data_IF_313051667731
#
_entry.id   IF_313051667731
#
_cell.length_a   1.000
_cell.length_b   1.000
_cell.length_c   1.000
_cell.angle_alpha   90.00
_cell.angle_beta   90.00
_cell.angle_gamma   90.00
#
_symmetry.space_group_name_H-M   'P 1'
#
loop_
_entity.id
_entity.type
_entity.pdbx_description
1 polymer ?
#
# COMPACT_ATOMS: atom_id res chain seq x y z
N UNK A 1 -7.19 30.86 18.85
CA UNK A 1 -7.56 30.27 17.56
C UNK A 1 -6.86 29.71 16.91
N UNK A 2 -7.26 28.05 16.91
CA UNK A 2 -6.48 27.18 16.79
C UNK A 2 -7.05 27.38 14.52
N UNK A 3 -5.58 27.67 13.86
CA UNK A 3 -6.30 27.12 12.50
C UNK A 3 -6.05 25.66 12.41
N UNK A 4 -6.92 24.77 12.07
CA UNK A 4 -6.94 23.40 11.57
C UNK A 4 -6.57 23.56 10.22
N UNK A 5 -4.83 23.35 10.59
CA UNK A 5 -4.28 23.40 8.98
C UNK A 5 -5.24 22.35 8.07
N UNK A 6 -5.44 22.64 7.28
CA UNK A 6 -5.69 21.56 6.23
C UNK A 6 -5.16 20.35 5.65
N UNK A 7 -5.10 19.83 6.25
CA UNK A 7 -3.79 18.35 6.05
C UNK A 7 -4.07 17.96 5.12
N UNK A 8 -4.05 18.35 3.76
CA UNK A 8 -4.91 17.63 2.72
C UNK A 8 -3.59 16.66 2.39
N UNK A 9 -3.91 15.28 1.93
CA UNK A 9 -3.34 14.58 1.27
C UNK A 9 -3.93 14.08 -0.43
N UNK A 10 -3.66 14.86 -1.32
CA UNK A 10 -5.06 14.69 -2.30
C UNK A 10 -4.43 13.21 -2.86
N UNK A 11 -3.28 12.80 -3.14
CA UNK A 11 -3.02 11.50 -3.98
C UNK A 11 -3.51 10.08 -3.32
N UNK A 12 -3.53 10.09 -1.54
CA UNK A 12 -4.76 9.21 -1.08
C UNK A 12 -5.93 9.54 -1.31
N UNK A 13 -6.77 10.37 -1.49
CA UNK A 13 -7.75 10.96 -2.21
C UNK A 13 -8.41 10.57 -3.89
N UNK A 14 -7.28 10.50 -4.40
CA UNK A 14 -7.56 10.05 -5.64
C UNK A 14 -8.34 8.90 -5.99
N UNK A 15 -8.95 8.99 -6.81
CA UNK A 15 -10.49 7.84 -6.91
C UNK A 15 -9.65 6.41 -7.33
N UNK A 16 -8.92 6.54 -7.77
CA UNK A 16 -7.57 5.38 -8.38
C UNK A 16 -7.24 4.72 -6.91
N UNK A 17 -6.92 5.32 -6.19
CA UNK A 17 -6.34 5.01 -4.92
C UNK A 17 -7.46 4.62 -3.92
N UNK A 18 -8.73 5.00 -3.76
CA UNK A 18 -9.47 4.95 -2.99
C UNK A 18 -10.34 3.60 -3.52
N UNK A 19 -10.61 3.31 -4.62
CA UNK A 19 -10.73 2.25 -5.06
C UNK A 19 -9.81 1.21 -5.24
N UNK A 20 -8.23 1.25 -5.15
CA UNK A 20 -7.79 -0.27 -4.71
C UNK A 20 -8.07 -0.07 -3.42
N UNK A 21 -8.08 0.66 -2.72
CA UNK A 21 -8.51 0.33 -0.73
C UNK A 21 -9.86 -0.51 -0.76
N UNK A 22 -10.72 -0.05 -2.09
CA UNK A 22 -12.30 -0.71 -1.56
C UNK A 22 -12.13 -2.02 -2.54
N UNK A 23 -11.22 -2.26 -3.09
CA UNK A 23 -10.88 -3.90 -3.94
C UNK A 23 -10.59 -4.57 -2.74
N UNK A 24 -9.37 -4.30 -2.25
CA UNK A 24 -8.66 -4.73 -1.14
C UNK A 24 -9.57 -5.19 0.36
N UNK A 25 -10.33 -4.67 0.51
CA UNK A 25 -11.66 -4.39 1.75
C UNK A 25 -12.64 -5.79 1.34
N UNK A 26 -13.20 -5.58 0.31
CA UNK A 26 -13.79 -6.42 -0.30
C UNK A 26 -13.78 -8.11 -1.02
N UNK A 27 -12.71 -7.53 -1.30
CA UNK A 27 -11.79 -8.64 -1.54
C UNK A 27 -11.11 -9.89 -0.32
N UNK A 28 -10.99 -8.77 0.59
CA UNK A 28 -10.59 -9.91 1.69
C UNK A 28 -11.56 -10.18 2.89
N UNK A 29 -12.82 -9.95 2.55
CA UNK A 29 -13.73 -9.80 3.40
C UNK A 29 -15.09 -10.88 2.91
N UNK A 30 -15.49 -10.51 1.37
CA UNK A 30 -16.08 -11.17 0.71
C UNK A 30 -16.25 -12.13 -0.50
N UNK A 31 -15.11 -11.69 -1.19
CA UNK A 31 -14.82 -12.18 -2.95
C UNK A 31 -14.37 -13.36 -2.52
N UNK A 32 -13.12 -13.50 -1.52
CA UNK A 32 -12.29 -14.97 -1.01
C UNK A 32 -13.24 -15.79 -0.62
N UNK A 33 -14.34 -15.33 0.23
CA UNK A 33 -15.41 -16.82 1.02
C UNK A 33 -16.12 -16.99 -0.16
N UNK A 34 -16.55 -15.90 -1.28
CA UNK A 34 -17.68 -16.18 -2.07
C UNK A 34 -17.58 -16.76 -3.30
N UNK A 35 -16.04 -17.00 -3.72
CA UNK A 35 -15.69 -16.76 -4.93
C UNK A 35 -14.37 -17.47 -5.42
N UNK A 36 -13.70 -18.31 -4.62
CA UNK A 36 -12.87 -18.79 -4.52
C UNK A 36 -11.86 -18.90 -6.00
N UNK A 37 -10.97 -18.93 -5.73
CA UNK A 37 -10.23 -18.78 -7.59
C UNK A 37 -8.50 -18.11 -7.59
N UNK A 38 -7.97 -18.25 -8.70
CA UNK A 38 -6.25 -17.53 -9.05
C UNK A 38 -6.69 -16.36 -8.73
N UNK A 39 -7.67 -15.56 -9.26
CA UNK A 39 -7.53 -14.06 -9.60
C UNK A 39 -8.12 -13.83 -8.44
N UNK A 40 -8.82 -13.83 -7.89
CA UNK A 40 -9.42 -13.44 -5.83
C UNK A 40 -8.56 -14.29 -5.52
N UNK A 41 -7.71 -14.60 -5.29
CA UNK A 41 -6.44 -14.92 -4.33
C UNK A 41 -5.31 -13.83 -4.40
N UNK A 42 -4.98 -13.20 -5.82
CA UNK A 42 -4.58 -11.88 -5.78
C UNK A 42 -4.49 -10.65 -5.48
N UNK A 43 -5.78 -10.17 -5.64
CA UNK A 43 -6.19 -9.29 -5.85
C UNK A 43 -5.71 -8.28 -4.88
N UNK A 44 -5.83 -8.66 -3.92
CA UNK A 44 -5.73 -8.19 -2.28
C UNK A 44 -4.01 -7.49 -2.98
N UNK A 45 -3.29 -8.61 -3.31
CA UNK A 45 -1.94 -8.31 -2.89
C UNK A 45 -1.16 -6.61 -4.32
N UNK A 46 -2.23 -7.10 -5.52
CA UNK A 46 -1.93 -6.13 -6.90
C UNK A 46 -2.63 -4.94 -6.26
N UNK A 47 -3.66 -4.93 -5.42
CA UNK A 47 -4.12 -3.17 -5.42
C UNK A 47 -3.35 -2.66 -4.29
N UNK A 48 -3.12 -3.79 -3.37
CA UNK A 48 -2.08 -2.89 -2.31
C UNK A 48 -0.99 -3.08 -2.09
N UNK A 49 0.33 -3.25 -3.56
CA UNK A 49 1.09 -2.74 -4.06
C UNK A 49 0.98 -1.58 -4.47
N UNK A 50 -0.22 -1.54 -5.16
CA UNK A 50 -0.66 -0.28 -5.72
C UNK A 50 -0.92 1.31 -4.72
N UNK A 51 -1.53 1.05 -4.16
CA UNK A 51 -1.92 2.10 -2.95
C UNK A 51 -1.05 2.01 -1.63
N UNK A 52 -0.44 1.26 -1.14
CA UNK A 52 0.80 1.19 -0.14
C UNK A 52 2.10 2.17 -0.20
N UNK A 53 2.67 2.45 -1.14
CA UNK A 53 3.73 3.55 -1.22
C UNK A 53 3.08 4.81 -1.51
N UNK A 54 1.92 5.20 -1.83
CA UNK A 54 1.38 6.44 -1.51
C UNK A 54 0.89 6.61 0.32
N UNK A 55 0.24 5.56 1.41
CA UNK A 55 0.52 5.46 2.12
C UNK A 55 1.77 5.41 2.59
N UNK A 56 2.42 4.80 2.73
CA UNK A 56 3.86 5.08 3.06
C UNK A 56 4.51 6.62 3.36
N UNK A 57 4.23 6.96 2.18
CA UNK A 57 4.94 8.45 1.66
C UNK A 57 4.58 9.34 3.08
N UNK A 58 3.43 9.56 2.55
CA UNK A 58 2.06 10.51 3.64
C UNK A 58 2.61 9.87 5.28
N UNK A 59 2.84 8.33 5.95
CA UNK A 59 2.98 8.11 6.86
C UNK A 59 4.37 8.75 7.36
N UNK A 60 5.33 8.70 6.65
CA UNK A 60 6.76 9.37 6.44
C UNK A 60 6.92 10.67 6.55
N UNK A 61 5.82 11.28 5.64
CA UNK A 61 5.43 12.88 5.35
C UNK A 61 4.79 13.61 6.86
N UNK A 62 4.03 12.46 7.31
CA UNK A 62 3.42 12.59 8.55
C UNK A 62 4.41 13.36 10.07
N UNK A 63 5.23 12.06 9.65
CA UNK A 63 6.34 11.84 11.11
C UNK A 63 7.22 12.97 10.77
N UNK A 64 7.75 13.34 9.82
CA UNK A 64 8.76 14.41 9.61
C UNK A 64 8.22 15.46 9.96
N UNK A 65 6.30 16.25 8.83
CA UNK A 65 6.36 17.36 9.61
C UNK A 65 4.97 17.52 10.08
N UNK A 66 4.42 17.04 10.73
CA UNK A 66 2.73 17.43 10.96
C UNK A 66 1.90 18.25 10.72
N UNK A 67 2.58 19.86 10.39
CA UNK A 67 1.92 21.26 10.29
C UNK A 67 1.48 21.20 9.17
N UNK A 68 2.39 20.59 7.99
CA UNK A 68 3.11 21.20 6.93
C UNK A 68 1.29 20.69 5.55
N UNK A 69 1.33 21.18 4.86
CA UNK A 69 0.36 20.46 3.64
C UNK A 69 1.25 20.20 2.67
N UNK A 70 0.92 18.66 2.69
CA UNK A 70 1.75 17.64 1.75
C UNK A 70 0.78 17.60 0.61
N UNK A 71 0.76 18.78 0.16
CA UNK A 71 0.04 18.44 -1.61
C UNK A 71 1.14 17.99 -2.84
N UNK A 72 2.12 18.44 -2.55
CA UNK A 72 3.28 17.59 -3.54
C UNK A 72 4.14 16.60 -2.87
N UNK A 73 4.32 15.57 -3.76
CA UNK A 73 5.39 14.43 -3.48
C UNK A 73 6.65 14.98 -4.03
N UNK A 74 7.97 14.34 -3.28
CA UNK A 74 9.05 14.47 -3.77
C UNK A 74 9.44 13.52 -4.42
N UNK A 75 10.21 13.34 -5.48
CA UNK A 75 9.81 11.98 -6.47
C UNK A 75 10.96 10.96 -6.02
N UNK A 76 11.99 11.57 -5.12
CA UNK A 76 12.91 10.71 -4.35
C UNK A 76 12.41 9.97 -3.34
N UNK A 77 11.49 10.87 -2.64
CA UNK A 77 11.32 10.43 -0.82
C UNK A 77 10.25 9.16 -1.57
N UNK A 78 8.94 9.19 -3.14
CA UNK A 78 7.89 8.26 -3.45
C UNK A 78 8.97 7.41 -3.47
N UNK A 79 9.64 7.08 -4.69
CA UNK A 79 10.40 6.30 -5.16
C UNK A 79 10.67 5.23 -3.62
N UNK A 80 11.65 6.00 -2.61
CA UNK A 80 12.27 5.08 -1.71
C UNK A 80 11.18 4.90 -0.55
N UNK A 81 9.88 5.24 -0.49
CA UNK A 81 8.34 4.73 0.05
C UNK A 81 8.48 3.24 -1.32
N UNK A 82 8.19 3.35 -2.08
CA UNK A 82 7.94 2.28 -3.03
C UNK A 82 9.26 0.90 -2.64
N UNK A 83 10.23 1.32 -2.85
CA UNK A 83 11.39 0.39 -2.27
C UNK A 83 11.46 -0.47 -1.29
N UNK A 84 10.85 0.59 -0.19
CA UNK A 84 10.37 0.31 1.06
C UNK A 84 9.41 -0.99 1.55
N UNK A 85 8.07 -0.88 0.46
CA UNK A 85 7.12 -1.69 0.71
C UNK A 85 7.33 -2.73 -0.28
N UNK A 86 8.11 -3.40 -1.13
CA UNK A 86 8.93 -3.82 -1.95
C UNK A 86 9.66 -4.97 -1.57
N UNK A 87 10.63 -4.36 -0.51
CA UNK A 87 11.48 -4.54 0.52
C UNK A 87 10.64 -5.44 1.47
N UNK A 88 9.65 -5.07 2.16
CA UNK A 88 9.14 -5.53 3.35
C UNK A 88 7.89 -6.86 3.00
N UNK A 89 7.02 -6.42 1.46
CA UNK A 89 6.12 -7.19 0.51
C UNK A 89 7.20 -8.62 0.34
N UNK A 90 8.52 -7.91 -0.02
CA UNK A 90 9.16 -9.63 -1.09
C UNK A 90 9.72 -10.21 0.29
N UNK A 91 10.50 -9.65 1.68
CA UNK A 91 10.45 -9.96 2.79
C UNK A 91 9.18 -11.08 3.35
N UNK A 92 7.93 -10.23 3.67
CA UNK A 92 6.94 -11.17 3.82
C UNK A 92 6.64 -12.87 3.00
N UNK A 93 6.67 -12.60 2.02
CA UNK A 93 6.60 -13.35 0.66
C UNK A 93 7.68 -14.78 0.50
N UNK A 94 9.03 -13.86 0.67
CA UNK A 94 10.00 -14.79 0.97
C UNK A 94 10.37 -15.90 1.83
N UNK A 95 10.40 -15.05 3.00
CA UNK A 95 10.85 -15.52 4.55
C UNK A 95 10.14 -15.95 5.04
N UNK A 96 9.96 -17.26 6.47
CA UNK A 96 9.32 -17.48 7.48
C UNK A 96 9.24 -16.86 8.34
N UNK A 97 9.71 -15.28 8.44
CA UNK A 97 8.85 -14.45 9.06
C UNK A 97 7.43 -14.17 9.20
N UNK A 98 7.20 -14.90 7.78
CA UNK A 98 5.43 -14.74 7.39
C UNK A 98 4.89 -16.12 8.87
N UNK A 99 5.48 -16.85 8.64
CA UNK A 99 5.17 -18.21 10.18
C UNK A 99 4.94 -17.38 11.38
N UNK A 100 6.28 -16.51 11.67
CA UNK A 100 5.93 -16.02 13.04
C UNK A 100 5.21 -14.77 12.93
N UNK A 101 4.74 -14.05 12.39
CA UNK A 101 3.62 -13.19 12.34
C UNK A 101 2.38 -13.95 12.40
N UNK A 102 2.17 -15.00 11.26
CA UNK A 102 0.94 -15.45 11.83
C UNK A 102 0.77 -16.48 12.93
N UNK A 103 1.93 -17.21 13.69
CA UNK A 103 1.52 -17.45 14.70
C UNK A 103 1.65 -16.73 16.11
N UNK A 104 1.94 -15.20 15.72
CA UNK A 104 2.05 -14.49 16.66
C UNK A 104 0.31 -13.90 16.70
N UNK A 105 -0.49 -14.10 16.01
CA UNK A 105 -1.50 -13.65 15.39
C UNK A 105 -2.63 -14.87 15.93
N UNK A 106 -1.93 -15.97 15.29
CA UNK A 106 -3.08 -17.06 15.33
C UNK A 106 -3.18 -17.19 16.96
N UNK A 107 -2.02 -17.09 17.82
CA UNK A 107 -2.24 -17.41 19.33
C UNK A 107 -3.15 -16.03 20.07
N UNK A 108 -2.74 -15.11 19.50
CA UNK A 108 -4.04 -13.93 20.40
C UNK A 108 -4.88 -13.51 19.75
N UNK A 109 -5.52 -13.57 18.25
CA UNK A 109 -6.65 -12.76 17.86
C UNK A 109 -7.48 -14.55 16.51
N UNK A 110 -6.79 -14.89 16.01
CA UNK A 110 -7.55 -15.49 15.04
C UNK A 110 -7.04 -16.27 14.34
N UNK A 111 -7.41 -17.79 13.96
CA UNK A 111 -6.67 -18.96 13.37
C UNK A 111 -6.57 -18.75 11.85
N UNK A 112 -5.13 -18.80 11.09
CA UNK A 112 -5.14 -18.11 10.52
C UNK A 112 -4.47 -19.49 9.02
N UNK A 113 -4.92 -19.51 8.34
CA UNK A 113 -4.19 -20.76 7.14
C UNK A 113 -3.44 -19.99 6.33
N UNK A 114 -2.32 -20.28 6.23
CA UNK A 114 -1.21 -19.69 5.12
C UNK A 114 -1.50 -20.88 3.41
N UNK A 115 -1.44 -20.18 2.70
CA UNK A 115 -1.09 -20.89 1.58
C UNK A 115 0.26 -20.19 0.92
N UNK A 116 1.56 -20.84 0.60
CA UNK A 116 2.51 -19.98 -0.25
C UNK A 116 2.45 -19.97 -1.46
N UNK A 117 2.22 -18.95 -2.35
CA UNK A 117 2.24 -18.78 -3.70
C UNK A 117 3.57 -17.95 -4.19
N UNK A 118 4.43 -17.98 -5.26
CA UNK A 118 5.45 -17.23 -5.27
C UNK A 118 5.15 -16.71 -6.49
N UNK A 119 4.20 -16.60 -7.22
CA UNK A 119 3.25 -15.78 -8.26
C UNK A 119 3.12 -14.72 -7.67
N UNK A 120 2.61 -14.64 -6.32
CA UNK A 120 2.13 -13.23 -5.50
C UNK A 120 3.48 -11.96 -6.02
N UNK A 121 4.50 -12.36 -6.57
CA UNK A 121 5.70 -11.30 -6.50
C UNK A 121 5.27 -10.51 -7.63
N UNK A 122 4.19 -11.27 -9.03
CA UNK A 122 4.15 -10.69 -9.84
C UNK A 122 3.12 -8.97 -9.65
N UNK A 123 2.70 -9.05 -8.30
CA UNK A 123 2.24 -7.67 -7.96
C UNK A 123 3.26 -6.84 -7.94
N UNK A 124 4.13 -6.97 -7.71
CA UNK A 124 5.64 -5.62 -8.52
C UNK A 124 5.16 -4.61 -9.44
N UNK A 125 3.96 -5.56 -10.12
CA UNK A 125 4.29 -4.94 -11.68
C UNK A 125 3.15 -3.59 -11.56
N UNK A 126 2.92 -3.97 -10.33
CA UNK A 126 1.89 -2.38 -10.07
C UNK A 126 2.34 -1.42 -9.88
N UNK A 127 3.70 -1.64 -9.17
CA UNK A 127 4.82 -0.09 -9.14
C UNK A 127 4.95 1.02 -10.44
N UNK A 128 5.05 -0.24 -11.70
CA UNK A 128 4.53 0.88 -12.60
C UNK A 128 2.97 2.14 -13.01
N UNK A 129 2.32 1.50 -13.10
CA UNK A 129 0.66 2.18 -12.82
C UNK A 129 1.05 2.78 -11.54
N UNK A 130 0.97 2.82 -10.39
CA UNK A 130 1.52 4.21 -9.24
C UNK A 130 2.49 4.88 -9.08
N UNK A 131 3.69 4.85 -10.20
CA UNK A 131 4.63 5.20 -10.19
C UNK A 131 3.52 6.59 -11.23
N UNK A 132 2.96 6.14 -12.31
CA UNK A 132 2.45 6.66 -13.25
C UNK A 132 1.19 7.73 -12.76
N UNK A 133 0.81 7.56 -11.63
CA UNK A 133 -0.79 8.20 -11.06
C UNK A 133 0.17 9.07 -10.14
N UNK A 134 1.23 8.59 -9.26
CA UNK A 134 1.91 9.61 -8.14
C UNK A 134 3.02 10.93 -9.01
N UNK A 135 3.10 10.60 -10.19
CA UNK A 135 3.34 11.84 -11.26
C UNK A 135 3.07 12.79 -11.34
N UNK A 136 1.68 12.72 -11.61
CA UNK A 136 0.72 13.74 -11.25
C UNK A 136 1.00 15.05 -10.00
N UNK A 137 1.34 14.49 -9.26
CA UNK A 137 1.61 14.76 -7.62
C UNK A 137 2.74 15.50 -7.42
N UNK A 138 3.98 14.64 -8.49
CA UNK A 138 5.69 15.48 -8.10
C UNK A 138 5.96 16.99 -8.01
N UNK A 139 6.65 17.73 -7.32
CA UNK A 139 7.14 19.06 -7.33
C UNK A 139 8.06 19.03 -8.94
N UNK A 140 6.71 19.46 -10.13
CA UNK A 140 7.26 20.62 -11.12
C UNK A 140 8.51 21.39 -10.19
N UNK A 141 9.87 21.58 -10.35
CA UNK A 141 10.63 22.97 -9.94
C UNK A 141 10.60 23.15 -11.48
N UNK A 142 10.37 24.48 -11.50
CA UNK A 142 10.03 25.35 -12.38
C UNK A 142 11.44 25.90 -12.41
N UNK A 143 12.22 25.53 -13.07
CA UNK A 143 13.76 26.05 -13.72
C UNK A 143 13.57 27.58 -14.24
#
# INVERSE_FOLDING_TARGET
>A
MWKIANRNFPYLTETSVLFAVAITFLNDHYFKYQYPGFIVGKLSDFAGIYYAPFFMYALISFFKNPVKNHLRLQPYFFLASVLIVDFLFVVLKVTDLRIWFVDFFSRYFFRIKIVQDWTDLFALAMNCPTYLVARKYFITESV
#
